data_IF_403683491180
#
_entry.id   IF_403683491180
#
_cell.length_a   1.000
_cell.length_b   1.000
_cell.length_c   1.000
_cell.angle_alpha   90.00
_cell.angle_beta   90.00
_cell.angle_gamma   90.00
#
_symmetry.space_group_name_H-M   'P 1'
#
loop_
_entity.id
_entity.type
_entity.pdbx_description
1 polymer ?
#
# COMPACT_ATOMS: atom_id res chain seq x y z
N UNK A 1 -11.20 4.14 -5.21
CA UNK A 1 -12.56 4.20 -4.55
C UNK A 1 -13.42 3.32 -4.37
N UNK A 2 -13.78 2.42 -3.02
CA UNK A 2 -14.74 1.31 -3.14
C UNK A 2 -15.59 1.98 -3.36
N UNK A 3 -16.44 1.18 -4.25
CA UNK A 3 -18.29 1.37 -4.66
C UNK A 3 -18.57 1.21 -3.81
N UNK A 4 -20.08 2.35 -4.14
CA UNK A 4 -20.83 2.57 -3.05
C UNK A 4 -21.23 3.77 -2.22
N UNK A 5 -22.15 3.76 -1.57
CA UNK A 5 -22.26 4.97 0.02
C UNK A 5 -22.08 4.06 0.98
N UNK A 6 -21.90 3.19 1.23
CA UNK A 6 -21.11 2.40 2.66
C UNK A 6 -19.89 3.49 2.90
N UNK A 7 -20.31 3.33 4.20
CA UNK A 7 -19.01 3.86 5.01
C UNK A 7 -17.78 3.17 5.36
N UNK A 8 -17.41 2.94 4.39
CA UNK A 8 -16.36 2.14 4.61
C UNK A 8 -14.77 2.79 4.00
N UNK A 9 -13.27 2.39 4.41
CA UNK A 9 -12.27 2.67 4.43
C UNK A 9 -11.11 2.34 3.90
N UNK A 10 -10.57 1.54 2.90
CA UNK A 10 -9.35 0.87 3.18
C UNK A 10 -8.09 1.27 3.39
N UNK A 11 -7.15 0.69 4.53
CA UNK A 11 -6.01 1.39 4.67
C UNK A 11 -4.86 0.51 4.24
N UNK A 12 -3.83 1.02 3.56
CA UNK A 12 -3.22 0.35 2.03
C UNK A 12 -2.01 0.75 2.38
N UNK A 13 -0.82 0.29 2.38
CA UNK A 13 0.72 0.42 2.89
C UNK A 13 1.36 -0.07 1.44
N UNK A 14 2.64 0.61 1.18
CA UNK A 14 3.53 0.74 -0.01
C UNK A 14 4.92 0.30 0.59
N UNK A 15 6.01 -0.88 0.79
CA UNK A 15 6.86 -1.31 0.82
C UNK A 15 8.24 -1.02 -0.26
N UNK A 16 8.24 -0.44 -0.11
CA UNK A 16 9.63 -0.16 -1.20
C UNK A 16 11.40 0.30 -0.87
N UNK A 17 11.52 1.03 -0.01
CA UNK A 17 12.52 1.58 0.80
C UNK A 17 13.49 0.46 1.86
N UNK A 18 12.79 0.67 3.26
CA UNK A 18 13.16 -0.15 4.42
C UNK A 18 11.93 -0.69 4.96
N UNK A 19 12.00 -1.32 6.17
CA UNK A 19 11.34 -1.97 6.66
C UNK A 19 10.93 -1.44 8.45
N UNK A 20 11.56 -0.27 8.56
CA UNK A 20 11.67 -0.08 10.22
C UNK A 20 9.77 -0.09 10.87
N UNK A 21 9.13 0.68 10.07
CA UNK A 21 7.70 0.80 10.15
C UNK A 21 6.88 -0.87 10.57
N UNK A 22 7.42 -1.79 10.13
CA UNK A 22 6.98 -3.27 9.55
C UNK A 22 6.24 -3.42 11.35
N UNK A 23 7.02 -3.56 12.04
CA UNK A 23 6.72 -4.31 13.24
C UNK A 23 5.52 -3.09 14.29
N UNK A 24 6.01 -2.17 14.02
CA UNK A 24 4.75 -1.49 14.81
C UNK A 24 3.39 -1.16 13.77
N UNK A 25 3.30 -1.18 12.51
CA UNK A 25 2.34 -1.03 12.08
C UNK A 25 1.57 -2.57 11.99
N UNK A 26 2.08 -3.70 12.24
CA UNK A 26 1.59 -4.70 12.14
C UNK A 26 0.85 -4.78 13.61
N UNK A 27 1.55 -4.41 14.44
CA UNK A 27 1.60 -4.82 16.25
C UNK A 27 0.42 -3.58 16.45
N UNK A 28 0.39 -2.70 15.46
CA UNK A 28 -0.92 -1.39 15.73
C UNK A 28 -2.26 -2.40 14.95
N UNK A 29 -2.16 -2.78 13.88
CA UNK A 29 -3.26 -3.64 13.27
C UNK A 29 -4.00 -4.70 13.63
N UNK A 30 -2.89 -5.24 14.19
CA UNK A 30 -3.23 -6.68 15.16
C UNK A 30 -4.09 -6.49 16.48
N UNK A 31 -3.43 -5.36 17.24
CA UNK A 31 -4.14 -5.00 18.62
C UNK A 31 -5.59 -3.90 18.66
N UNK A 32 -5.67 -3.35 17.49
CA UNK A 32 -6.94 -2.69 16.89
C UNK A 32 -8.04 -3.27 15.48
N UNK A 33 -7.43 -4.89 15.34
CA UNK A 33 -8.00 -5.89 14.83
C UNK A 33 -8.77 -5.28 13.94
N UNK A 34 -7.49 -4.29 12.99
CA UNK A 34 -7.84 -3.21 11.69
C UNK A 34 -6.78 -3.90 10.87
N UNK A 35 -8.11 -4.44 9.40
CA UNK A 35 -7.59 -4.93 8.38
C UNK A 35 -6.16 -3.83 7.17
N UNK A 36 -5.67 -4.57 6.45
CA UNK A 36 -4.97 -3.76 5.85
C UNK A 36 -4.71 -4.48 4.28
N UNK A 37 -3.51 -3.90 3.47
CA UNK A 37 -3.40 -4.27 2.16
C UNK A 37 -2.03 -3.62 1.82
N UNK A 38 -1.13 -4.66 1.81
CA UNK A 38 0.80 -4.17 1.53
C UNK A 38 0.45 -4.36 0.05
N UNK A 39 1.55 -3.72 -0.45
CA UNK A 39 2.03 -3.40 -1.63
C UNK A 39 3.41 -3.26 -2.04
N UNK A 40 4.25 -4.73 -2.03
CA UNK A 40 5.81 -5.04 -1.90
C UNK A 40 6.11 -4.60 -3.32
N UNK A 41 7.08 -4.02 -3.19
CA UNK A 41 8.51 -4.07 -4.52
C UNK A 41 9.19 -5.51 -4.18
N UNK A 42 9.93 -6.13 -5.72
CA UNK A 42 10.64 -7.56 -5.76
C UNK A 42 12.13 -6.86 -4.64
N UNK A 43 12.52 -5.32 -5.03
CA UNK A 43 13.77 -4.88 -4.05
C UNK A 43 13.22 -5.48 -2.87
N UNK A 44 12.45 -4.59 -2.42
CA UNK A 44 12.03 -5.12 -0.59
C UNK A 44 11.91 -6.14 -0.17
N UNK A 45 11.33 -6.78 -0.62
CA UNK A 45 11.11 -8.82 -0.43
C UNK A 45 12.30 -9.07 -0.67
N UNK A 46 13.16 -9.20 -1.57
CA UNK A 46 14.63 -9.38 -1.34
C UNK A 46 15.40 -9.10 -0.21
N UNK A 47 15.56 -7.59 0.18
CA UNK A 47 16.33 -7.21 1.08
C UNK A 47 15.71 -7.67 3.02
N UNK A 48 13.99 -7.74 2.65
CA UNK A 48 13.82 -7.93 4.05
C UNK A 48 12.38 -9.32 4.09
N UNK A 49 13.01 -9.93 4.00
CA UNK A 49 12.35 -11.63 3.41
C UNK A 49 11.75 -11.72 4.78
N UNK A 50 12.31 -11.87 5.87
CA UNK A 50 11.34 -11.96 7.25
C UNK A 50 10.10 -10.80 7.23
N UNK A 51 10.11 -10.16 6.99
CA UNK A 51 9.35 -8.65 7.36
C UNK A 51 8.51 -8.95 6.33
N UNK A 52 8.54 -9.12 5.14
CA UNK A 52 8.00 -9.72 4.38
C UNK A 52 6.92 -11.24 4.52
N UNK A 53 7.24 -11.95 4.79
CA UNK A 53 6.59 -13.77 5.08
C UNK A 53 5.82 -12.93 6.61
N UNK A 54 6.32 -12.18 7.31
CA UNK A 54 5.43 -12.01 8.23
C UNK A 54 4.00 -10.96 7.81
N UNK A 55 4.33 -10.11 6.98
CA UNK A 55 3.58 -9.03 6.22
C UNK A 55 2.64 -10.06 5.57
N UNK A 56 2.74 -11.43 4.54
CA UNK A 56 1.95 -12.01 3.62
C UNK A 56 0.82 -13.04 4.69
N UNK A 57 1.68 -13.47 5.94
CA UNK A 57 1.52 -14.06 6.74
C UNK A 57 -0.58 -13.92 6.85
N UNK A 58 -0.17 -12.67 7.07
CA UNK A 58 -1.81 -12.18 7.59
C UNK A 58 -2.72 -11.19 6.92
N UNK A 59 -1.97 -10.58 6.54
CA UNK A 59 -2.35 -9.40 5.42
C UNK A 59 -2.25 -9.74 3.73
N UNK A 60 -3.25 -9.37 2.90
CA UNK A 60 -3.21 -9.22 1.46
C UNK A 60 -2.48 -8.70 1.39
N UNK A 61 -1.58 -9.18 0.23
CA UNK A 61 -0.18 -8.33 -0.45
C UNK A 61 -0.25 -7.90 -1.96
N UNK A 62 -0.08 -7.19 -2.71
CA UNK A 62 0.00 -6.65 -3.86
C UNK A 62 1.28 -6.30 -4.23
N UNK A 63 1.32 -6.35 -5.47
CA UNK A 63 2.97 -6.04 -6.37
C UNK A 63 2.84 -4.92 -6.84
N UNK A 64 4.26 -4.53 -6.12
CA UNK A 64 4.19 -2.99 -6.09
C UNK A 64 5.81 -3.09 -7.54
N UNK A 65 5.74 -3.74 -8.56
CA UNK A 65 7.22 -3.78 -9.23
C UNK A 65 8.30 -4.48 -9.12
N UNK A 66 9.45 -4.86 -9.38
CA UNK A 66 10.21 -5.02 -9.43
C UNK A 66 11.31 -3.93 -8.51
N UNK A 67 11.60 -3.09 -9.38
CA UNK A 67 12.67 -1.75 -8.53
C UNK A 67 11.60 -0.54 -8.69
N UNK A 68 10.56 -0.59 -8.07
CA UNK A 68 9.32 1.19 -8.29
C UNK A 68 10.25 1.57 -9.08
N UNK A 69 10.18 1.55 -10.32
CA UNK A 69 10.11 2.40 -11.34
C UNK A 69 9.18 2.94 -11.62
N UNK A 70 8.94 4.42 -13.00
CA UNK A 70 8.07 4.95 -13.45
C UNK A 70 7.78 4.04 -14.61
N UNK A 71 6.50 3.44 -14.63
CA UNK A 71 6.04 2.77 -15.80
C UNK A 71 5.80 3.42 -17.09
N UNK A 72 5.61 4.67 -16.71
CA UNK A 72 5.44 5.36 -18.12
C UNK A 72 6.30 5.67 -18.81
N UNK A 73 7.58 5.42 -18.41
CA UNK A 73 8.85 6.07 -18.58
C UNK A 73 9.43 4.91 -19.65
N UNK A 74 8.89 3.39 -19.26
CA UNK A 74 9.69 2.60 -19.88
C UNK A 74 8.78 1.97 -21.19
N UNK A 75 9.74 1.41 -22.13
CA UNK A 75 9.52 0.31 -23.15
C UNK A 75 8.29 -0.74 -22.81
N UNK A 76 7.41 -1.33 -23.38
CA UNK A 76 6.54 -2.05 -23.01
C UNK A 76 7.13 -3.66 -22.25
N UNK A 77 7.87 -3.75 -23.13
CA UNK A 77 9.35 -5.12 -22.25
C UNK A 77 9.12 -5.25 -21.12
N UNK A 78 9.99 -3.83 -21.08
CA UNK A 78 10.93 -2.99 -19.51
C UNK A 78 9.56 -3.15 -18.32
N UNK A 79 8.52 -2.54 -18.74
CA UNK A 79 7.19 -2.70 -18.11
C UNK A 79 6.63 -4.08 -17.57
N UNK A 80 6.88 -4.76 -18.47
CA UNK A 80 6.32 -6.38 -18.51
C UNK A 80 7.57 -7.18 -17.62
N UNK A 81 8.80 -6.87 -17.98
CA UNK A 81 9.92 -7.32 -17.19
C UNK A 81 9.65 -6.36 -15.39
N UNK A 82 8.93 -5.55 -15.41
CA UNK A 82 9.02 -4.79 -13.86
C UNK A 82 8.14 -5.54 -13.11
N UNK A 83 6.57 -5.73 -14.12
CA UNK A 83 5.71 -6.22 -13.43
C UNK A 83 6.02 -7.87 -13.27
N UNK A 84 6.47 -8.76 -14.11
CA UNK A 84 6.81 -10.08 -13.72
C UNK A 84 7.72 -10.53 -12.83
N UNK A 85 8.76 -9.28 -12.93
CA UNK A 85 9.70 -9.91 -11.87
C UNK A 85 9.49 -9.55 -10.44
N UNK A 86 8.78 -8.58 -10.30
CA UNK A 86 8.44 -8.02 -8.92
C UNK A 86 7.55 -9.07 -8.08
N UNK A 87 6.24 -9.79 -9.24
CA UNK A 87 5.70 -11.25 -9.15
C UNK A 87 6.27 -12.35 -7.98
N UNK A 88 7.19 -12.53 -9.34
CA UNK A 88 8.15 -13.55 -8.99
C UNK A 88 9.08 -13.40 -7.52
N UNK A 89 9.35 -12.23 -7.44
CA UNK A 89 10.55 -12.00 -5.93
C UNK A 89 9.53 -12.33 -5.08
N UNK A 90 8.09 -11.45 -5.29
CA UNK A 90 6.94 -11.90 -4.11
C UNK A 90 7.06 -13.21 -3.31
N UNK A 91 6.51 -13.84 -4.96
CA UNK A 91 5.71 -15.33 -4.54
C UNK A 91 7.22 -16.27 -3.99
N UNK A 92 8.19 -16.09 -4.17
CA UNK A 92 9.70 -16.60 -4.26
C UNK A 92 9.91 -16.43 -2.37
N UNK A 93 9.54 -15.22 -2.38
CA UNK A 93 10.38 -15.10 -0.78
C UNK A 93 9.09 -15.56 -0.09
N UNK A 94 7.60 -15.08 0.08
CA UNK A 94 6.54 -15.18 0.84
C UNK A 94 5.83 -16.37 0.61
N UNK A 95 5.46 -17.30 -0.49
CA UNK A 95 5.18 -18.51 -0.61
C UNK A 95 3.83 -17.80 -1.21
N UNK A 96 3.15 -16.41 -1.69
CA UNK A 96 1.73 -16.11 -2.12
C UNK A 96 2.17 -15.19 -3.47
N UNK A 97 0.84 -15.53 -3.70
CA UNK A 97 1.17 -15.13 -5.48
C UNK A 97 0.39 -13.78 -5.06
N UNK A 98 1.01 -12.61 -5.52
CA UNK A 98 0.45 -10.94 -5.09
C UNK A 98 -1.14 -10.63 -6.23
N UNK A 99 -1.54 -11.36 -7.28
CA UNK A 99 -2.48 -11.80 -7.64
C UNK A 99 -3.61 -11.24 -7.15
N UNK A 100 -5.02 -10.45 -7.47
CA UNK A 100 -5.04 -9.42 -8.28
C UNK A 100 -4.31 -7.92 -8.36
N UNK A 101 -3.93 -7.93 -6.51
CA UNK A 101 -3.62 -6.29 -6.55
C UNK A 101 -2.32 -5.94 -6.97
N UNK A 102 -2.62 -4.54 -7.77
CA UNK A 102 -0.96 -4.15 -8.24
C UNK A 102 -0.95 -2.44 -7.67
N UNK A 103 -0.18 -1.61 -7.87
CA UNK A 103 -0.09 -0.15 -7.25
C UNK A 103 1.24 -0.20 -8.28
N UNK A 104 0.98 0.72 -9.31
CA UNK A 104 1.79 2.03 -9.55
C UNK A 104 3.03 2.81 -8.93
N UNK A 105 4.28 2.41 -9.31
CA UNK A 105 4.70 3.44 -8.56
C UNK A 105 4.56 4.71 -8.71
N UNK A 106 5.11 6.00 -7.70
CA UNK A 106 4.02 7.23 -8.14
C UNK A 106 3.33 7.45 -8.29
N UNK A 107 1.88 6.68 -8.42
CA UNK A 107 0.92 6.80 -9.36
C UNK A 107 0.61 7.61 -10.38
N UNK A 108 1.93 7.32 -11.33
CA UNK A 108 2.15 7.10 -12.48
C UNK A 108 1.98 6.48 -13.39
N UNK A 109 0.78 6.67 -14.32
CA UNK A 109 0.07 5.58 -15.33
C UNK A 109 -0.62 6.26 -16.63
N UNK A 110 -0.31 5.84 -17.44
CA UNK A 110 -1.61 6.22 -18.88
C UNK A 110 -1.80 4.76 -19.31
N UNK A 111 -2.76 5.12 -20.13
CA UNK A 111 -3.99 3.88 -21.00
C UNK A 111 -3.08 2.95 -20.98
N UNK A 112 -1.51 2.97 -22.00
CA UNK A 112 -0.65 2.11 -22.31
C UNK A 112 -0.15 0.72 -21.52
N UNK A 113 0.00 1.81 -20.01
CA UNK A 113 0.75 1.03 -19.22
C UNK A 113 -0.69 0.48 -18.06
N UNK A 114 -1.54 0.77 -18.10
CA UNK A 114 -3.20 0.22 -17.72
C UNK A 114 -3.42 -1.04 -18.40
N UNK A 115 -3.23 -1.24 -20.03
CA UNK A 115 -3.58 -2.39 -20.50
C UNK A 115 -2.49 -2.86 -20.46
N UNK A 116 -1.15 -2.80 -20.07
CA UNK A 116 -0.36 -3.63 -19.83
C UNK A 116 -0.37 -4.28 -18.49
N UNK A 117 -0.82 -3.87 -17.35
CA UNK A 117 -1.06 -4.31 -16.40
C UNK A 117 -2.42 -5.22 -16.05
N UNK A 118 -3.06 -4.99 -16.83
CA UNK A 118 -4.53 -5.59 -17.23
C UNK A 118 -4.29 -7.00 -17.51
N UNK A 119 -3.26 -6.72 -18.90
CA UNK A 119 -2.92 -7.79 -19.43
C UNK A 119 -2.53 -9.51 -18.73
N UNK A 120 -1.64 -8.97 -17.60
CA UNK A 120 -0.86 -9.75 -16.48
C UNK A 120 -1.81 -9.97 -15.42
N UNK A 121 -2.93 -9.92 -15.68
CA UNK A 121 -4.26 -10.06 -14.50
C UNK A 121 -4.44 -9.29 -13.79
N UNK A 122 -3.75 -8.37 -13.29
CA UNK A 122 -4.01 -7.38 -12.12
C UNK A 122 -4.56 -6.48 -12.95
N UNK A 123 -5.48 -5.95 -11.34
CA UNK A 123 -6.26 -4.96 -11.56
C UNK A 123 -5.25 -3.99 -10.33
N UNK A 124 -5.54 -2.48 -11.07
CA UNK A 124 -4.19 -1.42 -10.12
C UNK A 124 -5.01 -0.20 -9.43
N UNK A 125 -4.72 -0.08 -8.39
CA UNK A 125 -5.10 0.33 -7.17
C UNK A 125 -4.63 1.68 -7.24
N UNK A 126 -4.85 2.63 -7.27
CA UNK A 126 -4.87 4.39 -6.55
C UNK A 126 -5.21 4.51 -5.15
N UNK A 127 -5.02 5.52 -5.00
CA UNK A 127 -5.93 5.98 -3.46
C UNK A 127 -6.38 7.38 -3.67
N UNK A 128 -7.43 7.52 -2.24
CA UNK A 128 -8.15 8.76 -2.47
C UNK A 128 -7.11 9.95 -1.38
N UNK A 129 -6.17 9.67 -0.58
CA UNK A 129 -5.32 10.87 0.01
C UNK A 129 -4.20 9.75 0.09
N UNK A 130 -3.00 10.43 0.18
CA UNK A 130 -1.85 9.88 0.67
C UNK A 130 -1.11 10.86 1.81
N UNK A 131 -0.75 10.06 2.83
CA UNK A 131 -0.93 10.56 4.41
C UNK A 131 0.60 11.43 3.80
N UNK A 132 1.55 11.21 2.67
CA UNK A 132 3.06 12.13 2.99
C UNK A 132 3.86 11.71 4.16
N UNK A 133 3.61 10.34 4.97
CA UNK A 133 4.51 10.87 6.34
C UNK A 133 5.66 10.37 5.81
N UNK A 134 6.07 9.49 4.99
CA UNK A 134 7.03 9.04 4.50
C UNK A 134 8.33 10.03 3.91
N UNK A 135 7.82 12.00 4.12
CA UNK A 135 8.47 13.29 3.78
C UNK A 135 9.42 13.42 4.83
N UNK A 136 8.90 12.95 5.63
CA UNK A 136 10.25 13.50 7.08
C UNK A 136 9.42 14.74 7.69
N UNK A 137 10.52 15.35 8.70
CA UNK A 137 10.08 16.52 9.03
C UNK A 137 10.16 17.57 8.41
N UNK A 138 11.61 17.93 7.33
CA UNK A 138 11.93 18.57 5.98
C UNK A 138 10.49 18.49 5.06
N UNK A 139 9.84 17.66 5.27
CA UNK A 139 9.22 17.90 4.30
C UNK A 139 7.88 18.64 5.17
N UNK A 140 7.46 18.88 6.52
CA UNK A 140 7.02 19.17 7.32
C UNK A 140 5.40 18.00 7.66
N UNK A 141 6.14 17.35 7.65
CA UNK A 141 5.65 16.46 8.61
C UNK A 141 5.84 15.87 9.61
N UNK A 142 4.09 14.93 10.50
CA UNK A 142 4.83 14.59 11.75
C UNK A 142 3.21 13.71 12.01
N UNK A 143 3.01 12.62 13.07
CA UNK A 143 2.20 12.09 12.99
C UNK A 143 1.25 12.88 13.02
N UNK A 144 0.68 13.74 13.81
CA UNK A 144 -0.28 14.58 13.55
C UNK A 144 -0.93 15.19 12.38
N UNK A 145 0.45 16.17 11.74
CA UNK A 145 -0.06 16.02 10.19
C UNK A 145 -0.77 14.61 9.15
N UNK A 146 0.12 13.38 9.57
CA UNK A 146 -0.72 12.49 8.76
C UNK A 146 -1.88 11.76 9.25
N UNK A 147 -2.78 11.82 10.38
CA UNK A 147 -3.81 12.06 11.20
C UNK A 147 -4.68 13.06 10.21
N UNK A 148 -4.32 14.58 10.47
CA UNK A 148 -4.94 15.32 10.07
C UNK A 148 -5.33 15.22 8.77
N UNK A 149 -4.47 14.53 8.01
CA UNK A 149 -4.76 14.18 6.09
C UNK A 149 -5.31 13.58 5.97
N UNK A 150 -5.92 12.04 6.85
CA UNK A 150 -6.23 11.09 6.35
C UNK A 150 -7.43 11.88 7.39
N UNK A 151 -8.42 12.26 7.97
CA UNK A 151 -9.44 12.60 8.56
C UNK A 151 -9.96 13.42 8.10
N UNK A 152 -9.45 14.61 7.32
CA UNK A 152 -9.95 15.57 6.17
C UNK A 152 -10.32 14.93 5.24
N UNK A 153 -9.98 14.04 4.55
CA UNK A 153 -10.10 13.44 3.28
C UNK A 153 -10.92 12.54 3.49
N UNK A 154 -11.50 11.98 4.36
CA UNK A 154 -12.33 10.79 5.02
C UNK A 154 -13.67 10.69 3.87
N UNK A 155 -14.28 9.77 3.05
CA UNK A 155 -14.87 9.93 2.22
C UNK A 155 -15.71 8.11 2.26
N UNK A 156 -17.02 7.73 1.92
CA UNK A 156 -17.38 6.83 1.68
C UNK A 156 -16.48 5.59 0.48
N UNK A 157 -15.85 5.03 1.03
CA UNK A 157 -14.88 4.42 -0.33
C UNK A 157 -13.65 4.84 -0.25
N UNK A 158 -12.92 5.52 0.89
CA UNK A 158 -11.80 6.28 0.77
C UNK A 158 -10.87 5.04 0.87
N UNK A 159 -9.48 4.94 0.09
CA UNK A 159 -7.94 4.27 0.04
C UNK A 159 -7.24 5.33 0.48
N UNK A 160 -6.47 4.76 1.15
CA UNK A 160 -5.49 5.33 2.23
C UNK A 160 -4.23 5.15 2.04
N UNK A 161 -3.57 5.39 1.26
CA UNK A 161 -1.96 5.31 1.18
C UNK A 161 -1.04 5.93 2.35
N UNK A 162 -0.43 4.44 3.02
CA UNK A 162 0.70 4.99 3.92
C UNK A 162 1.85 4.24 3.16
N UNK A 163 3.37 4.14 3.96
CA UNK A 163 4.68 3.66 3.99
C UNK A 163 4.84 2.51 4.91
N UNK A 164 5.89 1.64 4.88
CA UNK A 164 5.92 1.08 5.85
C UNK A 164 8.16 1.48 6.36
N UNK A 165 8.38 2.35 5.46
CA UNK A 165 9.59 2.71 5.55
C UNK A 165 9.63 3.74 6.59
N UNK A 166 10.89 3.97 6.74
CA UNK A 166 11.22 5.52 7.78
C UNK A 166 11.75 6.20 6.58
N UNK A 167 11.94 7.44 7.15
CA UNK A 167 12.62 8.35 6.09
C UNK A 167 13.68 8.44 6.34
N UNK A 168 14.69 8.43 5.02
CA UNK A 168 16.06 8.40 5.21
C UNK A 168 16.95 9.72 5.67
N UNK A 169 16.45 10.69 5.68
CA UNK A 169 17.47 11.68 6.38
C UNK A 169 17.11 11.80 7.81
N UNK A 170 15.54 11.62 8.28
CA UNK A 170 15.56 11.81 10.15
C UNK A 170 15.09 10.84 10.72
N UNK A 171 15.08 9.59 9.91
CA UNK A 171 14.47 8.21 10.21
C UNK A 171 13.28 7.71 10.85
N UNK A 172 12.40 8.86 10.61
CA UNK A 172 10.93 9.12 11.28
C UNK A 172 10.31 7.66 10.44
N UNK A 173 9.21 7.45 11.24
CA UNK A 173 7.92 6.60 10.50
C UNK A 173 6.43 7.15 10.97
N UNK A 174 6.16 8.21 10.84
CA UNK A 174 4.79 8.96 10.94
C UNK A 174 4.02 8.42 10.82
N UNK A 175 4.09 7.31 9.21
CA UNK A 175 2.80 6.57 9.15
C UNK A 175 2.25 5.65 10.54
N UNK A 176 3.36 4.71 10.77
CA UNK A 176 3.20 3.83 11.71
C UNK A 176 3.11 4.83 12.77
N UNK A 177 3.87 5.51 13.31
CA UNK A 177 3.45 6.33 14.77
C UNK A 177 2.13 6.91 14.80
N UNK A 178 1.36 7.37 13.37
CA UNK A 178 -0.12 7.97 13.19
C UNK A 178 -0.83 6.79 13.91
N UNK A 179 -0.52 5.55 13.07
CA UNK A 179 -2.07 4.64 12.68
C UNK A 179 -2.59 4.03 13.74
N UNK A 180 -2.80 4.22 14.85
CA UNK A 180 -3.21 4.06 15.97
C UNK A 180 -4.39 5.12 15.99
N UNK A 181 -4.13 6.08 15.49
CA UNK A 181 -5.20 7.26 16.44
C UNK A 181 -5.83 7.39 15.16
N UNK A 182 -5.19 6.87 14.07
CA UNK A 182 -5.98 7.15 12.41
C UNK A 182 -6.51 6.45 12.57
N UNK A 183 -6.90 4.92 13.06
CA UNK A 183 -7.99 3.74 12.88
C UNK A 183 -9.11 4.27 14.07
N UNK A 184 -8.56 4.55 15.14
CA UNK A 184 -9.37 4.80 16.19
C UNK A 184 -10.68 6.28 15.40
N UNK A 185 -10.11 7.46 15.12
CA UNK A 185 -10.91 8.43 14.44
C UNK A 185 -11.24 7.61 13.36
N UNK A 186 -11.13 7.47 12.79
CA UNK A 186 -12.16 6.18 11.54
C UNK A 186 -13.26 5.92 11.72
N UNK A 187 -12.93 4.75 12.39
CA UNK A 187 -14.10 4.32 13.88
C UNK A 187 -15.07 5.44 14.30
N UNK A 188 -14.56 6.65 14.95
CA UNK A 188 -15.17 7.16 15.90
C UNK A 188 -15.80 8.34 14.74
N UNK A 189 -15.57 8.20 13.54
CA UNK A 189 -16.57 8.76 12.27
C UNK A 189 -17.62 7.71 11.88
N UNK A 190 -17.78 6.69 11.90
CA UNK A 190 -18.57 5.77 11.89
C UNK A 190 -18.29 5.14 10.55
N UNK A 191 -16.95 4.52 10.43
CA UNK A 191 -16.40 3.91 9.01
C UNK A 191 -15.83 2.54 9.49
N UNK A 192 -16.03 1.61 8.88
CA UNK A 192 -15.76 0.62 8.78
C UNK A 192 -14.43 0.19 7.98
N UNK A 193 -13.08 -0.30 8.63
CA UNK A 193 -11.73 -0.70 7.76
C UNK A 193 -12.77 -2.19 7.11
N UNK A 194 -11.60 -1.86 5.72
CA UNK A 194 -11.85 -2.95 5.07
C UNK A 194 -10.80 -3.52 4.56
N UNK A 195 -10.59 -4.42 3.66
CA UNK A 195 -9.42 -4.75 3.08
C UNK A 195 -10.04 -4.57 1.43
N UNK A 196 -9.11 -4.26 0.27
CA UNK A 196 -9.40 -4.07 -0.99
C UNK A 196 -10.11 -5.21 -1.55
N UNK A 197 -9.89 -6.35 -1.57
CA UNK A 197 -11.35 -7.25 -2.01
C UNK A 197 -12.64 -6.90 -1.78
N UNK A 198 -12.72 -6.26 -1.06
CA UNK A 198 -14.24 -5.85 -1.00
C UNK A 198 -14.35 -4.75 -2.34
N UNK A 199 -13.46 -4.26 -3.20
CA UNK A 199 -13.61 -3.57 -4.65
C UNK A 199 -13.40 -4.75 -5.53
N UNK A 200 -12.96 -5.60 -5.26
CA UNK A 200 -12.99 -6.65 -6.71
C UNK A 200 -14.14 -7.16 -6.76
N UNK A 201 -15.08 -7.10 -8.45
CA UNK A 201 -15.77 -7.80 -9.13
C UNK A 201 -15.86 -9.23 -8.18
N UNK A 202 -17.15 -9.45 -7.81
CA UNK A 202 -17.57 -10.51 -7.49
C UNK A 202 -17.55 -11.67 -8.59
N UNK A 203 -16.43 -12.01 -8.81
CA UNK A 203 -16.20 -13.18 -9.27
C UNK A 203 -17.58 -14.02 -9.95
N UNK A 204 -18.17 -14.21 -11.18
CA UNK A 204 -19.60 -14.47 -11.40
C UNK A 204 -19.54 -16.08 -11.15
#
# INVERSE_FOLDING_TARGET
>A
MVPGSAKVVALTFDAGANADGVAPILATLAGRQAPGTFFLTGTFVNAFPTASRTIAATYPIGNHTQNHKDLTRLAAADVLAEIRSGAASIQKVTGVDPHPYFRFPYGAVDARTIALVNAECYVPFRWTVDTWGWKGTAGGMSADEVLRRVVGALRPGAIVLMHVGSNPDDGTTFDADALARTIDQIRAQGYTLVTLERVLPSTP
#
